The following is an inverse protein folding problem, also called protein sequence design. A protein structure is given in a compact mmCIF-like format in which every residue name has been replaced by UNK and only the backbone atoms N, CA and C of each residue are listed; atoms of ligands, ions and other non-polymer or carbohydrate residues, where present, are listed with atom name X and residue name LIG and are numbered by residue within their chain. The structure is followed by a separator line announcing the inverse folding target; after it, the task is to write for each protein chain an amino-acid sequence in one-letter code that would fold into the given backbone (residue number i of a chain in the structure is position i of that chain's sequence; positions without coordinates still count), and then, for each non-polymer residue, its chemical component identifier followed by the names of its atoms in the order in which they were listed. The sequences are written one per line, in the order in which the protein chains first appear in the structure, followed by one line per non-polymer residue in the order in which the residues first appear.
data_IF_632266915821
#
_entry.id   IF_632266915821
#
_cell.length_a   1.000
_cell.length_b   1.000
_cell.length_c   1.000
_cell.angle_alpha   90.00
_cell.angle_beta   90.00
_cell.angle_gamma   90.00
#
_symmetry.space_group_name_H-M   'P 1'
#
loop_
_entity.id
_entity.type
_entity.pdbx_description
1 polymer ?
#
# COMPACT_ATOMS: atom_id res chain seq x y z
N UNK A 1 18.98 8.99 4.26
CA UNK A 1 18.79 9.41 3.03
C UNK A 1 17.14 8.74 2.35
N UNK A 2 16.43 10.07 1.74
CA UNK A 2 15.28 9.91 1.62
C UNK A 2 15.42 9.33 0.42
N UNK A 3 14.61 7.54 0.21
CA UNK A 3 14.98 7.36 -1.37
C UNK A 3 13.58 7.42 -2.29
N UNK A 4 12.36 7.55 -1.89
CA UNK A 4 11.37 7.96 -2.50
C UNK A 4 10.39 9.27 -1.75
N UNK A 5 10.22 10.46 -2.68
CA UNK A 5 9.13 11.15 -2.03
C UNK A 5 7.83 10.79 -1.39
N UNK A 6 7.64 9.34 -1.53
CA UNK A 6 6.21 8.85 -1.06
C UNK A 6 7.06 8.11 0.49
N UNK A 7 7.93 8.12 0.32
CA UNK A 7 8.05 7.42 2.28
C UNK A 7 7.94 7.86 3.27
N UNK A 8 7.55 9.50 3.53
CA UNK A 8 7.56 10.49 4.49
C UNK A 8 6.08 11.00 4.35
N UNK A 9 5.46 10.50 3.50
CA UNK A 9 3.74 10.92 3.63
C UNK A 9 2.94 9.18 3.22
N UNK A 10 3.55 8.06 2.95
CA UNK A 10 2.94 7.06 2.85
C UNK A 10 1.97 6.61 3.97
N UNK A 11 2.49 6.64 5.18
CA UNK A 11 1.04 6.07 6.21
C UNK A 11 0.35 7.32 6.67
N UNK A 12 0.31 8.80 6.47
CA UNK A 12 -0.50 9.39 6.57
C UNK A 12 -1.54 9.66 5.33
N UNK A 13 -1.72 8.84 4.48
CA UNK A 13 -1.87 8.51 3.13
C UNK A 13 -3.23 6.92 3.50
N UNK A 14 -2.28 6.23 3.85
CA UNK A 14 -2.63 4.68 4.50
C UNK A 14 -2.17 4.13 5.52
N UNK A 15 -2.56 4.51 6.60
CA UNK A 15 -2.23 4.10 8.04
C UNK A 15 -3.00 2.55 8.13
N UNK A 16 -2.46 1.52 7.50
CA UNK A 16 -2.92 0.04 8.13
C UNK A 16 -1.50 -1.04 7.62
N UNK A 17 -1.20 -2.25 9.14
CA UNK A 17 -2.60 -2.63 9.74
C UNK A 17 -2.51 -1.78 11.13
N UNK A 18 -4.10 -1.57 11.67
CA UNK A 18 -3.99 -0.38 12.88
C UNK A 18 -4.38 -1.99 13.65
N UNK A 19 -3.07 -3.02 14.58
CA UNK A 19 -3.41 -3.67 15.16
C UNK A 19 -4.02 -3.18 16.53
N UNK A 20 -4.14 -2.19 17.12
CA UNK A 20 -4.43 -1.72 18.64
C UNK A 20 -5.43 -0.30 18.26
N UNK A 21 -6.24 -0.61 16.91
CA UNK A 21 -7.39 0.22 16.85
C UNK A 21 -7.23 1.54 16.92
N UNK A 22 -6.15 2.42 16.79
CA UNK A 22 -5.90 3.83 17.10
C UNK A 22 -6.66 5.15 15.97
N UNK A 23 -7.19 3.87 15.01
CA UNK A 23 -8.14 5.03 14.22
C UNK A 23 -9.74 5.39 14.41
N UNK A 24 -9.95 3.83 15.45
CA UNK A 24 -11.23 4.11 15.73
C UNK A 24 -11.16 5.19 17.00
N UNK A 25 -10.22 4.34 18.03
CA UNK A 25 -9.92 5.63 19.28
C UNK A 25 -10.17 7.13 19.05
N UNK A 26 -9.38 7.51 17.83
CA UNK A 26 -8.83 8.39 17.91
C UNK A 26 -9.86 9.88 17.18
N UNK A 27 -10.76 8.75 16.12
CA UNK A 27 -12.17 9.16 15.77
C UNK A 27 -13.16 8.95 16.67
N UNK A 28 -13.58 9.16 17.52
CA UNK A 28 -14.35 8.78 18.14
C UNK A 28 -13.89 9.75 19.31
N UNK A 29 -12.62 9.75 19.70
CA UNK A 29 -12.38 11.15 20.39
C UNK A 29 -12.72 12.41 19.90
N UNK A 30 -12.18 12.46 18.46
CA UNK A 30 -12.23 14.18 17.96
C UNK A 30 -13.97 14.08 17.92
N UNK A 31 -14.88 12.73 17.50
CA UNK A 31 -16.30 13.27 17.03
C UNK A 31 -17.03 13.30 18.59
N UNK A 32 -17.04 13.01 19.40
CA UNK A 32 -16.92 13.12 21.12
C UNK A 32 -16.49 14.05 21.66
N UNK A 33 -15.79 15.26 21.27
CA UNK A 33 -15.11 16.59 21.92
C UNK A 33 -15.61 17.59 20.97
N UNK A 34 -15.90 17.17 19.83
CA UNK A 34 -16.54 18.13 18.42
C UNK A 34 -15.26 19.21 18.79
N UNK A 35 -14.01 18.23 18.59
CA UNK A 35 -12.79 19.40 18.31
C UNK A 35 -12.60 20.03 17.14
N UNK A 36 -12.11 21.50 17.21
CA UNK A 36 -12.31 22.41 16.16
C UNK A 36 -11.51 22.33 15.05
N UNK A 37 -10.66 21.18 14.87
CA UNK A 37 -10.03 20.60 14.02
C UNK A 37 -10.62 20.16 12.76
N UNK A 38 -11.71 19.56 12.99
CA UNK A 38 -12.57 19.08 12.48
C UNK A 38 -12.90 19.86 10.61
N UNK A 39 -12.70 21.48 11.06
CA UNK A 39 -13.00 22.65 10.24
C UNK A 39 -11.85 23.11 9.84
N UNK A 40 -10.46 22.75 10.40
CA UNK A 40 -9.38 22.99 9.70
C UNK A 40 -8.09 22.46 8.99
N UNK A 41 -8.40 22.32 7.63
CA UNK A 41 -7.81 22.10 6.39
C UNK A 41 -6.27 22.14 6.46
N UNK A 42 -5.48 23.30 7.14
CA UNK A 42 -4.51 23.49 7.06
C UNK A 42 -4.02 23.50 8.55
N UNK A 43 -4.53 22.96 9.39
CA UNK A 43 -3.88 22.57 10.83
C UNK A 43 -3.85 20.84 10.78
N UNK A 44 -4.69 20.49 9.87
CA UNK A 44 -5.75 19.08 10.05
C UNK A 44 -3.82 18.11 9.84
N UNK A 45 -2.97 18.71 8.80
CA UNK A 45 -1.80 18.05 8.82
C UNK A 45 -0.83 17.72 10.31
N UNK A 46 -1.27 18.19 10.87
CA UNK A 46 -0.79 18.01 12.15
C UNK A 46 -1.32 16.66 13.09
N UNK A 47 -2.39 16.36 12.78
CA UNK A 47 -3.62 15.27 13.30
C UNK A 47 -2.74 13.86 13.31
N UNK A 48 -2.80 13.07 14.24
CA UNK A 48 -2.70 11.73 14.37
C UNK A 48 -2.83 11.05 12.76
N UNK A 49 -2.08 10.59 12.17
CA UNK A 49 -1.65 9.60 11.61
C UNK A 49 -2.66 8.70 11.33
N UNK A 50 -3.33 8.38 13.18
CA UNK A 50 -4.60 7.64 12.84
C UNK A 50 -5.93 7.76 12.31
N UNK A 51 -6.37 9.15 12.58
CA UNK A 51 -7.12 9.79 12.41
C UNK A 51 -7.51 10.38 10.86
N UNK A 52 -5.60 10.42 9.64
CA UNK A 52 -6.10 10.73 8.53
C UNK A 52 -5.88 9.61 7.58
N UNK A 53 -6.44 10.12 6.03
CA UNK A 53 -5.93 9.32 5.11
C UNK A 53 -7.31 8.34 4.82
N UNK A 54 -6.80 7.10 3.96
CA UNK A 54 -7.93 6.37 3.44
C UNK A 54 -8.70 5.53 4.28
N UNK A 55 -7.93 5.35 5.20
CA UNK A 55 -8.71 4.34 6.36
C UNK A 55 -9.39 4.91 7.54
N UNK A 56 -9.00 6.05 7.84
CA UNK A 56 -10.01 6.91 8.78
C UNK A 56 -11.17 7.41 8.14
N UNK A 57 -11.24 7.46 6.52
CA UNK A 57 -12.65 7.74 5.57
C UNK A 57 -13.06 6.48 5.39
N UNK A 58 -12.15 5.25 5.69
CA UNK A 58 -12.97 3.97 5.47
C UNK A 58 -13.71 3.57 6.66
N UNK A 59 -13.37 4.24 7.53
CA UNK A 59 -13.79 4.21 8.83
C UNK A 59 -15.44 4.82 8.97
N UNK A 60 -15.15 6.35 8.31
CA UNK A 60 -16.76 7.24 9.03
C UNK A 60 -17.36 7.13 7.94
N UNK A 61 -17.28 6.38 6.55
CA UNK A 61 -17.72 6.47 5.15
C UNK A 61 -18.27 5.37 5.43
N UNK A 62 -17.96 4.06 5.77
CA UNK A 62 -18.39 2.80 6.12
C UNK A 62 -18.82 1.94 7.34
N UNK A 63 -18.03 2.55 8.40
CA UNK A 63 -18.39 1.67 9.68
C UNK A 63 -19.88 2.20 9.99
N UNK A 64 -20.85 1.01 10.21
CA UNK A 64 -22.22 1.75 11.04
C UNK A 64 -22.42 2.39 12.30
N UNK A 65 -20.93 2.05 12.85
CA UNK A 65 -20.89 3.16 14.09
C UNK A 65 -20.97 4.38 14.32
N UNK A 66 -19.73 4.91 12.57
CA UNK A 66 -19.37 5.74 12.35
C UNK A 66 -19.95 6.97 10.99
N UNK A 67 -20.62 5.85 10.44
CA UNK A 67 -21.45 6.17 8.70
C UNK A 67 -22.51 6.93 9.24
N UNK A 68 -23.15 7.07 10.62
CA UNK A 68 -25.14 7.60 10.44
C UNK A 68 -25.06 9.33 10.89
N UNK A 69 -24.64 10.02 10.11
CA UNK A 69 -24.25 11.54 10.18
C UNK A 69 -25.28 12.33 9.74
N UNK A 70 -25.27 13.63 9.88
CA UNK A 70 -26.30 14.23 9.23
C UNK A 70 -25.18 15.23 7.97
N UNK A 71 -25.92 16.24 7.00
CA UNK A 71 -24.95 17.31 6.27
C UNK A 71 -24.88 18.16 7.40
N UNK A 72 -23.86 18.81 7.59
CA UNK A 72 -23.03 19.86 8.15
C UNK A 72 -22.75 19.39 9.41
N UNK A 73 -23.31 17.99 10.32
CA UNK A 73 -22.97 17.86 11.55
C UNK A 73 -21.17 17.92 11.54
N UNK A 74 -20.36 17.85 12.70
CA UNK A 74 -19.11 17.55 13.06
C UNK A 74 -18.27 16.41 12.46
N UNK A 75 -18.87 15.26 12.21
CA UNK A 75 -18.67 14.09 11.57
C UNK A 75 -18.73 14.30 9.78
N UNK A 76 -19.42 15.12 9.52
CA UNK A 76 -19.52 15.56 7.79
C UNK A 76 -18.15 16.82 7.76
N UNK A 77 -18.07 17.24 8.54
CA UNK A 77 -17.00 18.67 8.80
C UNK A 77 -15.43 17.92 8.50
N UNK A 78 -15.77 17.13 9.60
CA UNK A 78 -14.53 16.20 9.63
C UNK A 78 -14.17 15.41 8.72
N UNK A 79 -15.34 14.92 7.75
CA UNK A 79 -14.91 13.81 6.67
C UNK A 79 -14.40 14.79 5.67
N UNK A 80 -15.07 16.19 5.09
CA UNK A 80 -14.71 17.41 4.24
C UNK A 80 -13.20 17.31 4.50
N UNK A 81 -12.40 17.75 5.41
CA UNK A 81 -11.24 18.05 6.07
C UNK A 81 -10.34 16.82 5.89
N UNK A 82 -10.70 15.52 6.44
CA UNK A 82 -9.75 14.10 6.11
C UNK A 82 -9.89 14.50 4.20
N UNK A 83 -10.64 14.57 3.20
CA UNK A 83 -10.96 14.96 1.90
C UNK A 83 -10.02 15.66 1.40
N UNK A 84 -9.93 16.95 2.00
CA UNK A 84 -8.73 17.92 1.49
C UNK A 84 -7.08 17.75 1.90
N UNK A 85 -7.33 16.92 3.05
CA UNK A 85 -5.69 16.60 3.42
C UNK A 85 -5.63 15.66 2.49
N UNK A 86 -6.02 14.67 2.35
CA UNK A 86 -5.66 13.86 1.16
C UNK A 86 -5.75 14.41 -0.41
N UNK A 87 -6.34 15.19 -0.66
CA UNK A 87 -5.85 16.32 -1.71
C UNK A 87 -4.16 16.90 -1.74
N UNK A 88 -4.11 17.97 -0.70
CA UNK A 88 -3.22 18.10 -0.20
C UNK A 88 -1.81 17.32 -0.53
N UNK A 89 -2.02 16.32 0.49
CA UNK A 89 -0.72 15.24 0.66
C UNK A 89 -0.63 14.41 -1.00
N UNK A 90 -1.82 14.76 -1.73
CA UNK A 90 -1.79 14.58 -2.90
C UNK A 90 -0.95 15.29 -4.20
N UNK A 91 -1.37 16.46 -3.92
CA UNK A 91 -0.74 17.37 -4.76
C UNK A 91 1.04 17.58 -4.38
N UNK A 92 0.77 17.80 -3.18
CA UNK A 92 2.95 17.74 -2.45
C UNK A 92 3.36 16.56 -3.15
N UNK A 93 2.77 14.68 -3.21
CA UNK A 93 3.52 14.31 -3.71
C UNK A 93 3.64 14.58 -4.84
N UNK A 94 2.69 14.73 -6.10
CA UNK A 94 2.92 14.68 -7.70
C UNK A 94 4.30 15.96 -7.34
N UNK A 95 4.28 17.04 -6.73
CA UNK A 95 4.68 18.18 -7.27
C UNK A 95 6.56 18.07 -6.71
N UNK A 96 6.62 16.92 -5.54
CA UNK A 96 7.94 16.55 -5.57
C UNK A 96 8.18 15.55 -6.30
N UNK A 97 7.22 14.73 -6.92
CA UNK A 97 7.84 13.82 -7.98
C UNK A 97 8.55 14.59 -9.59
N UNK A 98 7.34 15.78 -9.76
CA UNK A 98 7.80 16.10 -11.17
C UNK A 98 8.50 17.45 -10.47
N UNK A 99 9.22 17.67 -9.64
CA UNK A 99 10.02 18.38 -9.26
C UNK A 99 11.67 17.84 -9.45
N UNK A 100 12.34 17.71 -9.09
CA UNK A 100 13.73 17.51 -8.51
C UNK A 100 13.86 16.13 -8.19
N UNK A 101 12.73 15.10 -7.76
CA UNK A 101 13.40 14.13 -7.86
C UNK A 101 13.47 13.30 -8.60
N UNK A 102 12.82 13.50 -10.07
CA UNK A 102 12.90 12.71 -11.62
C UNK A 102 14.29 13.19 -11.96
N UNK A 103 14.83 14.30 -11.63
CA UNK A 103 15.86 14.29 -12.00
C UNK A 103 16.91 13.60 -11.10
N UNK A 104 16.91 13.55 -9.93
CA UNK A 104 17.90 13.25 -8.84
C UNK A 104 18.21 11.41 -9.37
N UNK A 105 16.94 10.90 -10.00
CA UNK A 105 16.32 9.22 -10.12
C UNK A 105 17.54 9.01 -12.01
N UNK A 106 16.68 9.92 -12.36
CA UNK A 106 17.65 10.04 -14.30
C UNK A 106 19.53 10.68 -14.60
N UNK A 107 19.46 11.12 -12.96
CA UNK A 107 20.92 11.43 -12.84
C UNK A 107 21.67 10.75 -12.57
N UNK A 108 21.57 10.19 -11.81
CA UNK A 108 22.14 8.91 -10.61
C UNK A 108 23.65 8.36 -11.74
N UNK A 109 24.64 8.81 -10.44
CA UNK A 109 26.00 8.93 -10.97
C UNK A 109 26.84 10.06 -11.43
N UNK A 110 25.67 10.91 -11.79
CA UNK A 110 26.35 12.28 -11.75
C UNK A 110 26.78 13.18 -10.86
N UNK A 111 27.31 13.81 -11.64
CA UNK A 111 28.39 14.97 -10.21
C UNK A 111 27.66 16.05 -9.74
N UNK A 112 27.42 15.97 -8.05
CA UNK A 112 26.01 16.80 -7.41
C UNK A 112 25.39 16.12 -7.47
N UNK A 113 25.23 14.80 -7.52
CA UNK A 113 24.22 13.77 -7.36
C UNK A 113 24.29 13.14 -6.14
N UNK A 114 23.87 13.32 -4.60
CA UNK A 114 24.14 12.91 -3.20
C UNK A 114 23.38 11.54 -2.89
N UNK A 115 22.60 11.27 -3.88
CA UNK A 115 21.56 10.35 -3.85
C UNK A 115 21.60 8.91 -4.36
N UNK A 116 21.87 8.93 -5.17
CA UNK A 116 22.40 7.51 -6.12
C UNK A 116 23.76 8.13 -6.76
N UNK A 117 24.66 7.43 -6.04
CA UNK A 117 26.51 7.46 -6.33
C UNK A 117 26.40 6.96 -7.54
N UNK A 118 25.85 6.28 -8.04
CA UNK A 118 26.12 5.32 -9.01
C UNK A 118 25.00 5.17 -9.87
N UNK A 119 25.01 4.75 -11.32
CA UNK A 119 24.18 4.73 -12.25
C UNK A 119 23.07 3.56 -11.72
N UNK A 120 23.58 2.54 -11.60
CA UNK A 120 22.81 1.54 -11.21
C UNK A 120 22.15 1.08 -9.68
N UNK A 121 22.25 2.42 -9.03
CA UNK A 121 21.66 2.68 -7.71
C UNK A 121 20.46 3.06 -7.92
N UNK A 122 19.93 4.34 -8.31
CA UNK A 122 18.28 4.27 -8.45
C UNK A 122 17.74 3.09 -9.54
N UNK A 123 18.29 2.55 -10.43
CA UNK A 123 17.54 1.37 -10.86
C UNK A 123 17.50 0.22 -9.51
N UNK A 124 18.32 -0.11 -8.81
CA UNK A 124 18.03 -0.90 -7.79
C UNK A 124 17.05 -0.78 -6.58
N UNK A 125 17.29 0.65 -6.33
CA UNK A 125 16.42 1.38 -5.65
C UNK A 125 14.45 1.30 -6.37
N UNK A 126 14.50 1.25 -7.20
CA UNK A 126 13.37 0.97 -8.08
C UNK A 126 12.86 -0.58 -7.71
N UNK A 127 14.04 -1.39 -8.42
CA UNK A 127 14.19 -2.83 -8.50
C UNK A 127 13.20 -3.64 -7.06
N UNK A 128 13.99 -2.80 -6.23
CA UNK A 128 13.86 -3.13 -3.87
C UNK A 128 12.47 -2.78 -4.08
N UNK A 129 12.06 -1.67 -4.51
CA UNK A 129 10.66 -1.28 -3.97
C UNK A 129 9.50 -2.16 -4.93
N UNK A 130 9.53 -2.37 -6.12
CA UNK A 130 8.72 -3.60 -6.83
C UNK A 130 8.63 -4.73 -6.10
N UNK A 131 9.74 -5.61 -5.62
CA UNK A 131 9.70 -6.60 -4.78
C UNK A 131 9.05 -6.29 -3.36
N UNK A 132 9.28 -5.30 -2.64
CA UNK A 132 9.08 -5.18 -1.38
C UNK A 132 7.23 -4.90 -1.67
N UNK A 133 7.11 -4.12 -2.36
CA UNK A 133 5.66 -3.79 -2.73
C UNK A 133 4.83 -4.90 -2.85
N UNK A 134 5.37 -6.47 -3.82
CA UNK A 134 4.55 -7.86 -3.91
C UNK A 134 4.87 -8.44 -2.16
N UNK A 135 5.94 -8.26 -2.06
CA UNK A 135 6.00 -8.90 -0.37
C UNK A 135 5.10 -8.16 0.44
N UNK A 136 5.11 -6.86 0.49
CA UNK A 136 3.88 -6.26 1.73
C UNK A 136 2.71 -7.04 0.77
N UNK A 137 1.90 -7.02 -0.32
CA UNK A 137 1.06 -7.82 -0.79
C UNK A 137 1.09 -9.07 -0.29
N UNK A 138 1.94 -9.56 -0.24
CA UNK A 138 1.28 -11.40 -0.11
C UNK A 138 1.32 -11.71 1.64
N UNK A 139 2.32 -10.86 2.66
CA UNK A 139 2.38 -11.48 3.66
C UNK A 139 1.46 -10.34 4.28
N UNK A 140 1.67 -9.31 4.08
CA UNK A 140 0.58 -8.21 4.67
C UNK A 140 -0.98 -8.25 4.05
N UNK A 141 -1.07 -7.68 3.08
CA UNK A 141 -2.63 -7.83 2.30
C UNK A 141 -3.17 -9.58 2.40
N UNK A 142 -2.72 -10.01 1.73
CA UNK A 142 -3.11 -11.62 2.06
C UNK A 142 -2.94 -12.27 3.29
N UNK A 143 -1.79 -12.04 4.27
CA UNK A 143 -1.49 -12.93 5.36
C UNK A 143 -2.01 -12.44 6.39
N UNK A 144 -2.00 -11.11 6.84
CA UNK A 144 -2.82 -10.50 7.49
C UNK A 144 -4.90 -11.18 8.05
N UNK A 145 -5.31 -11.11 7.48
CA UNK A 145 -6.48 -11.60 7.64
C UNK A 145 -6.29 -12.90 7.73
N UNK A 146 -5.78 -14.15 6.62
CA UNK A 146 -5.34 -15.15 6.89
C UNK A 146 -4.84 -15.63 8.63
N UNK A 147 -3.98 -15.08 8.69
CA UNK A 147 -3.59 -15.62 10.32
C UNK A 147 -3.18 -16.89 10.39
N UNK A 148 -2.87 -16.52 11.46
CA UNK A 148 -2.33 -18.74 11.61
C UNK A 148 -4.03 -19.53 10.79
N UNK A 149 -3.52 -21.52 10.86
CA UNK A 149 -4.58 -21.68 10.59
C UNK A 149 -5.94 -22.01 11.89
N UNK A 150 -5.15 -22.01 12.97
CA UNK A 150 -5.95 -22.32 14.17
C UNK A 150 -6.69 -21.05 14.41
N UNK A 151 -6.29 -19.90 13.74
CA UNK A 151 -6.39 -18.61 14.77
C UNK A 151 -6.47 -17.72 13.56
N UNK A 152 -7.71 -18.19 12.20
CA UNK A 152 -7.95 -16.56 11.46
C UNK A 152 -8.29 -15.39 11.98
N UNK A 153 -7.91 -14.29 11.24
CA UNK A 153 -8.23 -12.70 11.55
C UNK A 153 -8.42 -11.84 10.54
N UNK A 154 -9.57 -12.57 9.94
CA UNK A 154 -10.74 -11.85 8.79
C UNK A 154 -10.57 -10.23 8.90
N UNK A 155 -10.98 -10.06 9.97
CA UNK A 155 -11.35 -8.58 10.91
C UNK A 155 -9.85 -7.86 10.43
N UNK A 156 -8.53 -8.84 10.18
CA UNK A 156 -8.08 -7.43 9.90
C UNK A 156 -7.41 -7.33 8.33
N UNK A 157 -8.60 -8.01 7.40
CA UNK A 157 -8.15 -7.10 5.88
C UNK A 157 -8.05 -6.21 5.67
N UNK A 158 -7.53 -5.53 4.61
CA UNK A 158 -7.25 -4.41 4.31
C UNK A 158 -8.28 -3.42 3.87
N UNK A 159 -9.09 -2.33 4.20
CA UNK A 159 -10.28 -1.42 3.79
C UNK A 159 -11.57 -2.65 3.69
N UNK A 160 -11.80 -3.22 4.96
CA UNK A 160 -12.74 -4.47 4.34
C UNK A 160 -13.89 -3.56 4.20
N UNK A 161 -14.23 -2.55 4.91
CA UNK A 161 -15.61 -1.64 4.93
C UNK A 161 -16.01 -1.14 3.80
N UNK A 162 -15.31 -0.47 2.85
CA UNK A 162 -15.85 -0.57 1.74
C UNK A 162 -15.32 -1.34 0.92
N UNK A 163 -15.24 -2.64 0.88
CA UNK A 163 -15.11 -3.80 0.34
C UNK A 163 -13.81 -4.44 -0.51
N UNK A 164 -12.94 -3.56 -0.13
CA UNK A 164 -11.41 -3.21 -1.06
C UNK A 164 -10.32 -4.57 -0.99
N UNK A 165 -10.68 -5.26 -0.12
CA UNK A 165 -9.33 -6.29 0.18
C UNK A 165 -9.02 -7.30 -1.10
N UNK A 166 -9.83 -7.68 -1.67
CA UNK A 166 -9.38 -8.35 -2.85
C UNK A 166 -9.30 -7.43 -4.37
N UNK A 167 -9.91 -6.60 -3.92
CA UNK A 167 -9.80 -5.52 -5.15
C UNK A 167 -8.14 -5.30 -5.21
N UNK A 168 -7.67 -4.94 -4.07
CA UNK A 168 -6.40 -4.22 -4.24
C UNK A 168 -4.98 -5.12 -4.17
N UNK A 169 -5.16 -6.30 -4.08
CA UNK A 169 -4.48 -7.00 -4.30
C UNK A 169 -4.02 -7.80 -5.90
N UNK A 170 -4.56 -7.68 -6.63
CA UNK A 170 -4.30 -7.32 -8.43
C UNK A 170 -3.86 -6.07 -8.63
N UNK A 171 -4.51 -5.54 -8.43
CA UNK A 171 -4.25 -3.65 -8.47
C UNK A 171 -2.99 -3.60 -8.42
N UNK A 172 -2.21 -3.89 -6.95
CA UNK A 172 -0.73 -3.73 -6.50
C UNK A 172 0.15 -4.88 -7.55
N UNK A 173 -0.33 -5.80 -7.81
CA UNK A 173 0.40 -6.94 -8.42
C UNK A 173 0.69 -6.18 -9.72
N UNK A 174 -0.35 -5.74 -10.42
CA UNK A 174 -0.44 -5.12 -11.34
C UNK A 174 0.59 -3.95 -11.92
N UNK A 175 0.27 -3.14 -10.64
CA UNK A 175 1.27 -1.86 -10.78
C UNK A 175 2.84 -2.27 -10.71
N UNK A 176 3.09 -3.14 -9.02
CA UNK A 176 4.37 -4.11 -9.69
C UNK A 176 5.00 -5.09 -10.96
N UNK A 177 4.00 -5.24 -11.60
CA UNK A 177 4.08 -5.89 -12.83
C UNK A 177 4.74 -4.67 -14.41
N UNK A 178 3.64 -3.51 -14.06
CA UNK A 178 3.65 -2.55 -15.39
C UNK A 178 5.27 -1.72 -14.62
N UNK A 179 5.66 -1.35 -13.55
CA UNK A 179 6.90 -1.14 -13.41
C UNK A 179 8.09 -1.84 -13.74
N UNK A 180 8.42 -3.05 -13.08
CA UNK A 180 8.93 -4.51 -13.64
C UNK A 180 9.22 -4.41 -15.16
N UNK A 181 8.09 -4.18 -16.03
CA UNK A 181 8.26 -4.24 -17.67
C UNK A 181 8.75 -2.40 -18.18
N UNK A 182 8.52 -1.57 -17.39
CA UNK A 182 9.07 -0.49 -17.67
C UNK A 182 10.18 -0.11 -17.07
N UNK A 183 11.13 -1.30 -16.13
CA UNK A 183 12.18 -1.31 -15.64
C UNK A 183 13.33 -2.13 -16.73
N UNK A 184 12.91 -3.24 -17.39
CA UNK A 184 13.55 -4.46 -18.68
C UNK A 184 13.30 -3.69 -19.26
N UNK A 185 14.54 -3.96 -20.33
CA UNK A 185 14.78 -3.35 -21.45
C UNK A 185 14.69 -5.10 -22.78
N UNK A 186 13.89 -5.55 -21.98
CA UNK A 186 13.70 -7.31 -22.60
C UNK A 186 12.34 -7.70 -22.40
N UNK A 187 11.95 -8.64 -22.95
CA UNK A 187 10.82 -9.49 -22.65
C UNK A 187 10.83 -10.35 -21.01
N UNK A 188 9.61 -10.60 -20.58
CA UNK A 188 9.67 -10.94 -19.19
C UNK A 188 8.41 -12.27 -19.15
N UNK A 189 8.94 -13.15 -20.18
CA UNK A 189 7.75 -14.35 -19.93
C UNK A 189 7.39 -14.65 -18.94
N UNK A 190 7.90 -15.08 -17.86
CA UNK A 190 8.11 -15.79 -16.95
C UNK A 190 7.15 -14.93 -15.79
N UNK A 191 7.42 -13.49 -15.94
CA UNK A 191 6.78 -12.69 -15.28
C UNK A 191 4.75 -12.16 -16.02
N UNK A 192 5.59 -12.25 -17.29
CA UNK A 192 3.65 -11.94 -17.86
C UNK A 192 3.03 -13.80 -16.95
N UNK A 193 3.52 -14.70 -17.68
CA UNK A 193 2.74 -15.73 -17.09
C UNK A 193 2.85 -15.99 -15.59
N UNK A 194 2.80 -15.55 -14.74
CA UNK A 194 3.03 -15.17 -13.19
C UNK A 194 1.57 -14.21 -13.10
N UNK A 195 2.02 -13.07 -13.73
CA UNK A 195 1.11 -11.97 -13.36
C UNK A 195 -0.48 -12.84 -14.02
N UNK A 196 -0.67 -13.37 -15.47
CA UNK A 196 -1.66 -14.27 -14.99
C UNK A 196 -2.24 -15.42 -14.05
N UNK A 197 -1.83 -15.90 -13.24
CA UNK A 197 -2.01 -16.68 -12.49
C UNK A 197 -2.37 -15.97 -11.45
N UNK A 198 -1.78 -14.73 -10.83
CA UNK A 198 -2.39 -13.74 -10.33
C UNK A 198 -4.05 -13.47 -10.23
N UNK A 199 -3.98 -13.11 -11.64
CA UNK A 199 -5.13 -12.80 -12.35
C UNK A 199 -6.60 -13.64 -12.29
N UNK A 200 -6.03 -15.00 -12.17
CA UNK A 200 -6.73 -16.56 -12.26
C UNK A 200 -7.02 -16.68 -11.31
N UNK A 201 -6.32 -16.72 -10.24
CA UNK A 201 -6.07 -16.69 -8.45
C UNK A 201 -7.07 -16.25 -7.93
N UNK A 202 -7.19 -14.68 -8.18
CA UNK A 202 -7.96 -13.58 -7.65
C UNK A 202 -9.50 -13.88 -8.18
N UNK A 203 -9.82 -13.95 -9.55
CA UNK A 203 -10.96 -14.65 -9.66
C UNK A 203 -11.91 -15.82 -9.06
N UNK A 204 -10.90 -16.59 -8.50
CA UNK A 204 -11.57 -17.79 -7.87
C UNK A 204 -11.91 -17.82 -6.39
N UNK A 205 -12.01 -16.51 -5.71
CA UNK A 205 -12.21 -15.71 -4.78
C UNK A 205 -13.82 -15.64 -4.92
N UNK A 206 -14.52 -16.04 -3.61
CA UNK A 206 -16.00 -15.77 -3.70
C UNK A 206 -15.97 -14.78 -2.83
N UNK A 207 -15.79 -14.71 -1.62
CA UNK A 207 -15.86 -13.42 -0.61
C UNK A 207 -14.81 -11.97 -0.84
N UNK A 208 -14.93 -10.93 -1.31
CA UNK A 208 -14.03 -10.15 -1.59
C UNK A 208 -13.49 -9.47 -0.54
N UNK A 209 -13.82 -10.02 0.79
CA UNK A 209 -13.16 -8.87 1.93
C UNK A 209 -12.75 -9.96 2.77
N UNK A 210 -12.47 -11.20 1.99
CA UNK A 210 -12.14 -11.81 2.87
C UNK A 210 -12.52 -12.80 4.30
N UNK A 211 -14.03 -12.53 4.71
CA UNK A 211 -14.34 -12.61 5.95
C UNK A 211 -15.09 -14.43 5.73
N UNK A 212 -14.80 -15.33 4.61
CA UNK A 212 -14.86 -16.34 4.53
C UNK A 212 -13.59 -17.57 5.04
N UNK A 213 -12.24 -16.46 5.37
CA UNK A 213 -11.16 -17.38 5.48
C UNK A 213 -10.75 -18.35 6.71
N UNK A 214 -12.07 -18.46 7.63
CA UNK A 214 -12.09 -19.29 8.50
C UNK A 214 -12.61 -20.44 8.08
N UNK A 215 -12.99 -20.85 6.62
CA UNK A 215 -13.61 -22.09 6.06
C UNK A 215 -11.98 -22.93 5.25
N UNK A 216 -11.93 -23.50 5.34
CA UNK A 216 -10.51 -24.75 4.71
C UNK A 216 -10.39 -23.95 3.30
N UNK A 217 -11.93 -24.41 2.64
CA UNK A 217 -12.13 -24.16 1.14
C UNK A 217 -11.18 -22.87 0.87
N UNK A 218 -12.03 -21.94 1.22
CA UNK A 218 -12.36 -20.21 0.92
C UNK A 218 -10.59 -20.18 1.60
N UNK A 219 -10.43 -20.38 2.63
CA UNK A 219 -8.80 -20.36 2.83
C UNK A 219 -8.21 -20.55 2.03
N UNK A 220 -8.07 -21.81 1.72
CA UNK A 220 -6.96 -22.28 0.50
C UNK A 220 -7.04 -21.51 -1.00
N UNK A 221 -8.24 -20.81 -1.06
CA UNK A 221 -8.01 -20.08 -2.39
C UNK A 221 -7.60 -18.93 -2.26
N UNK A 222 -7.20 -18.30 -1.15
CA UNK A 222 -7.03 -16.78 -0.72
C UNK A 222 -5.23 -17.13 -0.91
N UNK A 223 -4.64 -18.64 -0.27
CA UNK A 223 -3.33 -19.04 0.24
C UNK A 223 -2.60 -19.13 -1.31
N UNK A 224 -3.63 -19.92 -2.41
CA UNK A 224 -3.05 -19.88 -3.71
C UNK A 224 -2.90 -18.68 -4.31
N UNK A 225 -3.51 -17.47 -4.47
CA UNK A 225 -3.35 -16.08 -4.54
C UNK A 225 -1.89 -15.67 -3.90
N UNK A 226 -2.24 -16.19 -2.57
CA UNK A 226 -0.83 -15.30 -1.98
C UNK A 226 0.39 -15.98 -2.84
N UNK A 227 0.56 -17.86 -2.71
CA UNK A 227 1.57 -17.85 -4.00
C UNK A 227 1.81 -17.65 -5.24
N UNK A 228 0.56 -17.01 -5.79
CA UNK A 228 0.80 -16.73 -7.18
C UNK A 228 1.26 -15.24 -7.39
N UNK A 229 1.31 -14.41 -5.77
CA UNK A 229 1.39 -13.12 -6.11
C UNK A 229 3.37 -13.56 -5.17
N UNK A 230 3.80 -14.31 -4.57
CA UNK A 230 5.20 -14.59 -4.53
C UNK A 230 5.45 -15.00 -5.58
N UNK A 231 5.28 -15.91 -6.55
CA UNK A 231 5.62 -16.52 -7.68
C UNK A 231 5.72 -15.45 -8.81
N UNK A 232 5.05 -14.15 -8.40
CA UNK A 232 5.32 -13.04 -9.49
C UNK A 232 6.63 -12.22 -9.27
N UNK A 233 6.61 -11.91 -7.52
CA UNK A 233 8.03 -11.45 -7.29
C UNK A 233 9.27 -12.19 -7.36
N UNK A 234 8.97 -13.35 -7.45
CA UNK A 234 10.30 -14.91 -8.21
C UNK A 234 10.70 -14.56 -9.26
N UNK A 235 9.75 -14.54 -10.27
CA UNK A 235 9.46 -14.04 -11.88
C UNK A 235 10.79 -12.92 -12.20
N UNK A 236 9.84 -11.77 -11.28
CA UNK A 236 10.47 -10.38 -11.73
C UNK A 236 12.03 -10.65 -10.78
N UNK A 237 12.42 -11.06 -9.57
CA UNK A 237 13.77 -11.17 -9.44
C UNK A 237 14.60 -12.35 -10.47
N UNK A 238 13.74 -13.24 -10.74
CA UNK A 238 14.93 -13.95 -11.63
C UNK A 238 15.49 -13.32 -13.11
N UNK A 239 13.97 -13.05 -13.53
CA UNK A 239 14.51 -12.12 -15.08
C UNK A 239 15.00 -10.31 -15.10
N UNK A 240 14.70 -9.63 -13.82
CA UNK A 240 14.98 -8.51 -13.56
C UNK A 240 16.81 -8.15 -13.07
N UNK A 241 16.09 -9.02 -11.85
CA UNK A 241 17.81 -8.95 -10.89
C UNK A 241 18.77 -9.65 -10.77
N UNK A 242 18.66 -10.99 -11.62
CA UNK A 242 20.07 -11.88 -11.24
C UNK A 242 20.86 -11.16 -13.09
N UNK A 243 19.95 -10.66 -14.07
CA UNK A 243 21.18 -9.80 -14.85
C UNK A 243 21.84 -8.44 -14.34
N UNK A 244 20.86 -7.99 -13.20
CA UNK A 244 21.29 -6.66 -13.17
C UNK A 244 23.00 -7.05 -10.95
N UNK A 245 23.56 -8.41 -11.30
CA UNK A 245 24.02 -9.01 -10.39
C UNK A 245 23.57 -8.59 -9.06
N UNK A 246 22.46 -8.52 -8.80
CA UNK A 246 21.51 -8.13 -7.74
C UNK A 246 20.96 -9.87 -7.18
N UNK A 247 21.92 -9.74 -5.55
CA UNK A 247 21.39 -11.09 -5.47
C UNK A 247 19.79 -11.31 -4.90
N UNK A 248 19.70 -13.00 -4.65
CA UNK A 248 17.58 -12.87 -4.03
C UNK A 248 18.20 -13.01 -2.37
N UNK A 249 18.06 -11.79 -1.80
CA UNK A 249 18.20 -11.67 -0.56
C UNK A 249 18.60 -10.00 0.02
N UNK A 250 18.73 -9.22 -1.08
CA UNK A 250 19.18 -7.68 -0.66
C UNK A 250 18.18 -7.20 0.34
N UNK A 251 18.09 -7.41 1.09
CA UNK A 251 17.08 -7.67 2.45
C UNK A 251 17.60 -5.73 2.60
N UNK A 252 16.58 -5.17 2.51
CA UNK A 252 16.19 -3.41 2.25
C UNK A 252 16.41 -3.38 4.20
N UNK A 253 16.45 -4.22 4.89
CA UNK A 253 16.65 -4.19 6.49
C UNK A 253 18.18 -4.13 6.93
N UNK A 254 19.10 -4.91 6.20
CA UNK A 254 20.35 -5.13 6.16
C UNK A 254 21.31 -3.91 5.88
N UNK A 255 20.60 -3.12 5.87
CA UNK A 255 21.90 -1.53 5.69
C UNK A 255 21.78 -0.55 6.99
N UNK A 256 22.67 -0.66 7.63
CA UNK A 256 23.22 0.17 9.08
C UNK A 256 22.25 1.52 9.02
#
# INVERSE_FOLDING_TARGET
MQQSPSETGALSLSFWPDARGSTQRTLAGLIAEEDPIARDPEGYAEVSIAARGFFALDMLLFDPGFSDYAPGSYTCDLVTTIGADLAHQAEALNAAWSGDFATTLRQAGAEGNATYLHEDEALRAIYTQILTSLEFTAETRLGQPMGRVDRPRPARAEARRSGRPLRNVPLASQAAYALATALADHDLPQTDAAMQRVRAAAARIADPVFQDVTDSQARLRVEVLQQAVRSLRTAIGTEIGAPLGIAPGFNAQDGD
#
